data_IF_489341440643
#
_entry.id   IF_489341440643
#
_cell.length_a   1.000
_cell.length_b   1.000
_cell.length_c   1.000
_cell.angle_alpha   90.00
_cell.angle_beta   90.00
_cell.angle_gamma   90.00
#
_symmetry.space_group_name_H-M   'P 1'
#
loop_
_entity.id
_entity.type
_entity.pdbx_description
1 polymer ?
2 non-polymer ?
3 non-polymer ?
4 non-polymer ?
5 non-polymer ?
6 water ?
#
# COMPACT_ATOMS: atom_id res chain seq x y z
N UNK A 2 -4.45 23.80 19.32
CA UNK A 2 -3.34 22.88 19.66
C UNK A 2 -3.50 22.27 21.05
N UNK A 3 -3.56 20.95 21.12
CA UNK A 3 -3.68 20.24 22.38
C UNK A 3 -2.40 20.35 23.22
N UNK A 4 -2.57 20.46 24.55
CA UNK A 4 -1.41 20.51 25.45
C UNK A 4 -0.55 19.23 25.40
N UNK A 5 -1.18 18.09 25.09
CA UNK A 5 -0.50 16.80 25.18
C UNK A 5 0.46 16.52 24.02
N UNK A 6 0.18 17.11 22.86
CA UNK A 6 1.03 16.92 21.69
C UNK A 6 1.48 18.28 21.13
N UNK A 7 2.79 18.57 21.18
CA UNK A 7 3.27 19.85 20.67
C UNK A 7 3.25 19.83 19.15
N UNK A 8 3.05 20.99 18.51
CA UNK A 8 2.85 21.04 17.06
C UNK A 8 4.10 20.65 16.29
N UNK A 9 5.27 20.81 16.91
CA UNK A 9 6.53 20.50 16.26
C UNK A 9 6.78 18.99 16.18
N UNK A 10 5.95 18.21 16.86
CA UNK A 10 6.05 16.76 16.78
C UNK A 10 5.56 16.25 15.43
N UNK A 11 6.49 15.73 14.62
CA UNK A 11 6.18 15.29 13.28
C UNK A 11 5.78 13.81 13.21
N UNK A 12 4.47 13.57 13.13
CA UNK A 12 3.91 12.22 13.05
C UNK A 12 4.41 11.40 11.86
N UNK A 13 5.02 12.07 10.88
CA UNK A 13 5.41 11.41 9.63
C UNK A 13 6.93 11.31 9.50
N UNK A 14 7.66 11.68 10.55
CA UNK A 14 9.11 11.58 10.52
C UNK A 14 9.57 10.13 10.37
N UNK A 15 10.43 9.89 9.40
CA UNK A 15 10.88 8.52 9.09
C UNK A 15 11.71 7.92 10.22
N UNK A 16 12.48 8.73 10.93
CA UNK A 16 13.28 8.24 12.06
C UNK A 16 12.37 7.80 13.20
N UNK A 17 11.33 8.60 13.46
CA UNK A 17 10.33 8.24 14.46
C UNK A 17 9.68 6.90 14.13
N UNK A 18 9.19 6.78 12.90
CA UNK A 18 8.43 5.60 12.50
C UNK A 18 9.29 4.36 12.32
N UNK A 19 10.58 4.56 12.11
CA UNK A 19 11.53 3.45 12.14
C UNK A 19 11.47 2.78 13.51
N UNK A 20 11.40 3.61 14.54
CA UNK A 20 11.28 3.11 15.90
C UNK A 20 9.89 2.55 16.17
N UNK A 21 8.86 3.34 15.88
CA UNK A 21 7.49 2.94 16.20
C UNK A 21 6.47 3.80 15.48
N UNK A 22 5.29 3.23 15.27
CA UNK A 22 4.14 4.03 14.87
C UNK A 22 3.69 4.87 16.06
N UNK A 23 3.43 6.17 15.83
CA UNK A 23 2.99 7.08 16.89
C UNK A 23 1.53 6.82 17.32
N UNK A 24 1.25 5.61 17.76
CA UNK A 24 -0.11 5.15 18.02
C UNK A 24 -0.78 5.88 19.18
N UNK A 25 -0.07 5.97 20.32
CA UNK A 25 -0.61 6.66 21.49
C UNK A 25 -0.80 8.15 21.21
N UNK A 26 0.10 8.72 20.42
CA UNK A 26 0.01 10.12 20.06
C UNK A 26 -1.21 10.41 19.19
N UNK A 27 -1.46 9.52 18.23
CA UNK A 27 -2.64 9.65 17.36
C UNK A 27 -3.91 9.52 18.20
N UNK A 28 -3.89 8.57 19.13
CA UNK A 28 -5.02 8.37 20.04
C UNK A 28 -5.30 9.64 20.83
N UNK A 29 -4.25 10.38 21.19
CA UNK A 29 -4.41 11.63 21.93
C UNK A 29 -5.13 12.69 21.10
N UNK A 30 -4.75 12.79 19.82
CA UNK A 30 -5.40 13.73 18.91
C UNK A 30 -6.89 13.42 18.77
N UNK A 31 -7.23 12.15 18.65
CA UNK A 31 -8.63 11.76 18.48
C UNK A 31 -9.53 12.23 19.63
N UNK A 32 -8.99 12.25 20.86
CA UNK A 32 -9.75 12.72 22.02
C UNK A 32 -9.76 14.24 22.13
N UNK A 33 -8.66 14.89 21.77
CA UNK A 33 -8.50 16.33 22.06
C UNK A 33 -8.55 17.25 20.83
N UNK A 34 -7.86 16.87 19.76
CA UNK A 34 -7.79 17.71 18.57
C UNK A 34 -7.73 16.86 17.31
N UNK A 35 -8.87 16.29 16.92
CA UNK A 35 -8.98 15.32 15.82
C UNK A 35 -8.42 15.85 14.50
N UNK A 36 -8.53 17.15 14.28
CA UNK A 36 -7.89 17.76 13.12
C UNK A 36 -6.82 18.72 13.62
N UNK A 37 -5.57 18.36 13.36
CA UNK A 37 -4.43 18.94 14.07
C UNK A 37 -3.35 19.42 13.11
N UNK A 38 -2.86 20.64 13.31
CA UNK A 38 -1.80 21.19 12.47
C UNK A 38 -0.42 20.86 13.01
N UNK A 39 0.43 20.30 12.15
CA UNK A 39 1.81 20.02 12.50
C UNK A 39 2.72 21.10 11.93
N UNK A 40 3.52 21.72 12.79
CA UNK A 40 4.47 22.76 12.40
C UNK A 40 5.84 22.18 11.99
N UNK A 41 6.25 22.46 10.77
CA UNK A 41 7.61 22.17 10.32
C UNK A 41 8.22 23.46 9.76
N UNK A 42 8.63 24.37 10.65
CA UNK A 42 9.02 25.74 10.30
C UNK A 42 10.24 25.84 9.38
N UNK A 43 11.08 24.81 9.36
CA UNK A 43 12.24 24.82 8.50
C UNK A 43 11.93 24.43 7.07
N UNK A 44 10.68 24.02 6.84
CA UNK A 44 10.26 23.58 5.52
C UNK A 44 10.27 22.08 5.41
N UNK A 45 9.15 21.52 4.96
CA UNK A 45 9.01 20.08 4.82
C UNK A 45 9.82 19.53 3.66
N UNK A 46 10.26 18.29 3.79
CA UNK A 46 10.99 17.64 2.73
C UNK A 46 10.17 17.51 1.46
N UNK A 47 10.77 17.85 0.34
CA UNK A 47 10.08 17.78 -0.95
C UNK A 47 9.14 18.95 -1.17
N UNK A 48 8.08 19.03 -0.39
CA UNK A 48 7.04 20.04 -0.58
C UNK A 48 7.55 21.46 -0.34
N UNK A 49 8.37 21.62 0.69
CA UNK A 49 8.88 22.95 1.02
C UNK A 49 7.83 23.88 1.60
N UNK A 50 6.77 23.33 2.19
CA UNK A 50 5.84 24.15 2.94
C UNK A 50 6.18 24.04 4.44
N UNK A 51 5.44 24.75 5.28
CA UNK A 51 5.81 24.86 6.69
C UNK A 51 5.03 23.93 7.61
N UNK A 52 4.38 22.93 7.03
CA UNK A 52 3.62 21.98 7.82
C UNK A 52 2.45 21.37 7.08
N UNK A 53 1.56 20.74 7.83
CA UNK A 53 0.42 20.04 7.25
C UNK A 53 -0.66 19.78 8.29
N UNK A 54 -1.89 19.59 7.84
CA UNK A 54 -3.00 19.17 8.70
C UNK A 54 -3.01 17.66 8.81
N UNK A 55 -3.30 17.15 10.00
CA UNK A 55 -3.39 15.72 10.22
C UNK A 55 -4.80 15.35 10.64
N UNK A 56 -5.39 14.39 9.95
CA UNK A 56 -6.77 14.00 10.19
C UNK A 56 -6.81 12.62 10.83
N UNK A 57 -7.38 12.52 12.02
CA UNK A 57 -7.21 11.32 12.83
C UNK A 57 -8.50 10.53 13.06
N UNK A 58 -9.65 11.14 12.81
CA UNK A 58 -10.92 10.45 13.02
C UNK A 58 -11.38 9.74 11.76
N UNK A 59 -11.93 8.54 11.96
CA UNK A 59 -12.46 7.72 10.87
C UNK A 59 -13.46 8.48 9.98
N UNK A 60 -14.42 9.16 10.60
CA UNK A 60 -15.42 9.90 9.85
C UNK A 60 -14.78 10.99 8.99
N UNK A 61 -13.82 11.72 9.56
CA UNK A 61 -13.18 12.81 8.83
C UNK A 61 -12.27 12.30 7.69
N UNK A 62 -11.66 11.13 7.87
CA UNK A 62 -10.85 10.53 6.82
C UNK A 62 -11.73 10.15 5.63
N UNK A 63 -12.93 9.65 5.92
CA UNK A 63 -13.88 9.29 4.87
C UNK A 63 -14.36 10.54 4.12
N UNK A 64 -14.59 11.61 4.85
CA UNK A 64 -15.05 12.85 4.23
C UNK A 64 -14.02 13.43 3.26
N UNK A 65 -12.75 13.43 3.67
CA UNK A 65 -11.66 13.90 2.80
C UNK A 65 -11.56 13.04 1.54
N UNK A 66 -11.62 11.73 1.72
CA UNK A 66 -11.57 10.79 0.60
C UNK A 66 -12.70 11.02 -0.39
N UNK A 67 -13.86 11.38 0.15
CA UNK A 67 -15.07 11.52 -0.65
C UNK A 67 -15.09 12.85 -1.40
N UNK A 68 -14.49 13.88 -0.85
CA UNK A 68 -14.56 15.21 -1.45
C UNK A 68 -13.33 15.57 -2.30
N UNK A 69 -13.07 14.76 -3.32
CA UNK A 69 -11.96 15.00 -4.25
C UNK A 69 -12.05 16.35 -4.96
N UNK A 70 -13.26 16.89 -5.10
CA UNK A 70 -13.44 18.15 -5.81
C UNK A 70 -12.81 19.34 -5.06
N UNK A 71 -12.57 19.18 -3.76
CA UNK A 71 -11.91 20.23 -2.99
C UNK A 71 -10.60 19.74 -2.39
N UNK A 72 -10.45 18.42 -2.26
CA UNK A 72 -9.22 17.83 -1.75
C UNK A 72 -8.52 17.04 -2.85
N UNK A 73 -7.62 17.72 -3.56
CA UNK A 73 -6.99 17.15 -4.73
C UNK A 73 -5.75 16.33 -4.45
N UNK A 74 -5.41 15.45 -5.40
CA UNK A 74 -4.27 14.56 -5.25
C UNK A 74 -3.08 15.01 -6.09
N UNK A 75 -3.33 15.88 -7.07
CA UNK A 75 -2.27 16.27 -8.01
C UNK A 75 -1.35 17.43 -7.60
N UNK A 76 -1.82 18.37 -6.76
CA UNK A 76 -0.87 19.43 -6.40
C UNK A 76 0.40 18.93 -5.70
N UNK A 77 0.27 17.96 -4.78
CA UNK A 77 1.44 17.52 -4.04
C UNK A 77 1.60 15.99 -4.00
N UNK A 78 0.69 15.27 -4.67
CA UNK A 78 0.76 13.82 -4.67
C UNK A 78 0.17 13.26 -3.41
N UNK A 79 -0.03 11.94 -3.37
CA UNK A 79 -0.65 11.29 -2.23
C UNK A 79 0.33 11.03 -1.09
N UNK A 80 1.57 10.66 -1.42
CA UNK A 80 2.59 10.41 -0.40
C UNK A 80 2.85 11.66 0.43
N UNK A 81 2.74 11.54 1.77
CA UNK A 81 2.65 12.72 2.64
C UNK A 81 3.98 13.23 3.18
N UNK A 82 5.08 12.52 2.95
CA UNK A 82 6.35 12.91 3.54
C UNK A 82 7.54 12.46 2.69
N UNK A 83 8.55 13.31 2.61
CA UNK A 83 9.80 12.99 1.91
C UNK A 83 11.00 13.46 2.71
N UNK A 84 12.17 12.83 2.49
CA UNK A 84 13.40 13.32 3.15
C UNK A 84 13.79 14.72 2.68
N UNK A 85 14.68 15.37 3.42
CA UNK A 85 15.05 16.76 3.16
C UNK A 85 15.78 16.99 1.84
N UNK A 86 16.39 15.94 1.29
CA UNK A 86 17.13 16.09 0.04
C UNK A 86 16.21 15.95 -1.18
N UNK A 87 14.94 15.68 -0.91
CA UNK A 87 13.95 15.57 -1.97
C UNK A 87 13.62 16.95 -2.54
N UNK A 88 13.60 17.05 -3.88
CA UNK A 88 13.34 18.33 -4.53
C UNK A 88 11.85 18.56 -4.74
N UNK A 89 11.48 19.81 -4.98
CA UNK A 89 10.10 20.16 -5.32
C UNK A 89 9.75 19.56 -6.68
N UNK A 90 10.75 19.49 -7.57
CA UNK A 90 10.57 18.95 -8.91
C UNK A 90 10.13 17.50 -8.90
N UNK A 91 10.74 16.70 -8.03
CA UNK A 91 10.42 15.28 -7.96
C UNK A 91 9.02 15.07 -7.41
N UNK A 92 8.61 15.94 -6.51
CA UNK A 92 7.24 15.89 -5.99
C UNK A 92 6.24 16.15 -7.11
N UNK A 93 6.51 17.18 -7.90
CA UNK A 93 5.51 17.68 -8.84
C UNK A 93 5.39 16.87 -10.14
N UNK A 94 6.09 15.75 -10.22
CA UNK A 94 5.85 14.83 -11.33
C UNK A 94 5.36 13.48 -10.85
N UNK A 95 4.92 13.43 -9.59
CA UNK A 95 4.20 12.27 -9.09
C UNK A 95 2.86 12.17 -9.82
N UNK A 96 2.41 13.32 -10.35
CA UNK A 96 1.12 13.41 -11.03
C UNK A 96 1.09 12.60 -12.32
N UNK A 97 2.25 12.12 -12.76
CA UNK A 97 2.31 11.29 -13.96
C UNK A 97 1.71 9.88 -13.75
N UNK A 98 1.38 9.52 -12.51
CA UNK A 98 0.72 8.22 -12.30
C UNK A 98 -0.66 8.39 -11.68
N UNK A 99 -1.50 7.37 -11.88
CA UNK A 99 -2.92 7.43 -11.55
C UNK A 99 -3.20 7.93 -10.14
N UNK A 100 -2.47 7.38 -9.18
CA UNK A 100 -2.61 7.72 -7.77
C UNK A 100 -2.63 9.23 -7.51
N UNK A 101 -1.85 9.97 -8.28
CA UNK A 101 -1.67 11.40 -8.02
C UNK A 101 -2.31 12.31 -9.07
N UNK A 102 -3.32 11.79 -9.77
CA UNK A 102 -4.04 12.58 -10.78
C UNK A 102 -5.39 13.06 -10.27
N UNK A 103 -5.84 14.18 -10.82
CA UNK A 103 -7.19 14.68 -10.54
C UNK A 103 -8.05 14.60 -11.81
N UNK A 104 -9.31 14.97 -11.66
CA UNK A 104 -10.22 15.05 -12.81
C UNK A 104 -9.77 16.18 -13.73
N UNK A 105 -10.00 16.04 -15.04
CA UNK A 105 -10.71 14.93 -15.69
C UNK A 105 -9.83 13.73 -16.10
N UNK A 106 -8.51 13.89 -16.12
CA UNK A 106 -7.65 12.81 -16.62
C UNK A 106 -7.75 11.56 -15.73
N UNK A 107 -7.87 11.75 -14.41
CA UNK A 107 -7.99 10.61 -13.52
C UNK A 107 -9.28 9.83 -13.77
N UNK A 108 -10.36 10.57 -14.00
CA UNK A 108 -11.67 9.98 -14.25
C UNK A 108 -11.63 9.05 -15.45
N UNK A 109 -11.06 9.54 -16.54
CA UNK A 109 -10.92 8.75 -17.76
C UNK A 109 -10.04 7.53 -17.53
N UNK A 110 -8.87 7.74 -16.92
CA UNK A 110 -7.89 6.66 -16.77
C UNK A 110 -8.35 5.56 -15.81
N UNK A 111 -8.95 5.94 -14.69
CA UNK A 111 -9.46 4.95 -13.75
C UNK A 111 -10.55 4.09 -14.41
N UNK A 112 -11.44 4.73 -15.16
CA UNK A 112 -12.53 4.02 -15.84
C UNK A 112 -11.99 2.91 -16.75
N UNK A 113 -10.96 3.22 -17.52
CA UNK A 113 -10.35 2.25 -18.42
C UNK A 113 -9.60 1.16 -17.64
N UNK A 114 -8.80 1.59 -16.68
CA UNK A 114 -7.98 0.68 -15.89
C UNK A 114 -8.85 -0.30 -15.09
N UNK A 115 -10.05 0.13 -14.70
CA UNK A 115 -10.95 -0.72 -13.93
C UNK A 115 -11.31 -2.02 -14.67
N UNK A 116 -11.21 -2.01 -16.00
CA UNK A 116 -11.40 -3.23 -16.81
C UNK A 116 -10.49 -4.36 -16.35
N UNK A 117 -9.32 -4.00 -15.85
CA UNK A 117 -8.31 -4.99 -15.50
C UNK A 117 -8.55 -5.62 -14.14
N UNK A 118 -9.51 -5.09 -13.38
CA UNK A 118 -9.69 -5.55 -12.01
C UNK A 118 -11.12 -5.99 -11.72
N UNK A 119 -11.71 -6.64 -12.72
CA UNK A 119 -13.05 -7.23 -12.58
C UNK A 119 -12.95 -8.53 -11.80
N UNK A 120 -14.07 -9.00 -11.23
CA UNK A 120 -14.07 -10.31 -10.56
C UNK A 120 -13.54 -11.42 -11.47
N UNK A 121 -13.92 -11.39 -12.75
CA UNK A 121 -13.46 -12.39 -13.70
C UNK A 121 -11.95 -12.37 -13.88
N UNK A 122 -11.40 -11.18 -14.09
CA UNK A 122 -9.96 -11.02 -14.32
C UNK A 122 -9.14 -11.50 -13.12
N UNK A 123 -9.58 -11.15 -11.93
CA UNK A 123 -8.89 -11.54 -10.71
C UNK A 123 -9.07 -13.04 -10.44
N UNK A 124 -10.32 -13.49 -10.53
CA UNK A 124 -10.66 -14.88 -10.22
C UNK A 124 -9.99 -15.91 -11.11
N UNK A 125 -9.57 -15.48 -12.30
CA UNK A 125 -8.95 -16.38 -13.26
C UNK A 125 -7.46 -16.61 -12.96
N UNK A 126 -6.93 -15.84 -12.01
CA UNK A 126 -5.54 -15.99 -11.58
C UNK A 126 -5.41 -16.92 -10.38
N UNK A 127 -6.54 -17.29 -9.80
CA UNK A 127 -6.56 -17.97 -8.51
C UNK A 127 -5.84 -19.31 -8.49
N UNK A 128 -6.05 -20.13 -9.52
CA UNK A 128 -5.42 -21.44 -9.60
C UNK A 128 -3.89 -21.36 -9.71
N UNK A 129 -3.43 -20.52 -10.62
CA UNK A 129 -2.00 -20.33 -10.82
C UNK A 129 -1.34 -19.79 -9.56
N UNK A 130 -2.00 -18.83 -8.91
CA UNK A 130 -1.45 -18.19 -7.72
C UNK A 130 -1.48 -19.11 -6.50
N UNK A 131 -2.48 -19.97 -6.40
CA UNK A 131 -2.54 -20.93 -5.30
C UNK A 131 -1.41 -21.93 -5.45
N UNK A 132 -1.22 -22.41 -6.68
CA UNK A 132 -0.13 -23.30 -7.01
C UNK A 132 1.22 -22.71 -6.57
N UNK A 133 1.42 -21.43 -6.85
CA UNK A 133 2.67 -20.76 -6.50
C UNK A 133 2.79 -20.55 -4.99
N UNK A 134 1.68 -20.14 -4.37
CA UNK A 134 1.66 -19.93 -2.93
C UNK A 134 2.10 -21.19 -2.18
N UNK A 135 1.62 -22.34 -2.65
CA UNK A 135 1.99 -23.61 -2.04
C UNK A 135 3.48 -23.89 -2.18
N UNK A 136 4.02 -23.67 -3.38
CA UNK A 136 5.43 -23.92 -3.62
C UNK A 136 6.32 -22.93 -2.88
N UNK A 137 5.86 -21.70 -2.75
CA UNK A 137 6.55 -20.70 -1.94
C UNK A 137 6.69 -21.17 -0.50
N UNK A 138 5.57 -21.60 0.07
CA UNK A 138 5.53 -22.04 1.46
C UNK A 138 6.33 -23.33 1.66
N UNK A 139 6.19 -24.28 0.74
CA UNK A 139 6.90 -25.55 0.84
C UNK A 139 8.41 -25.35 0.76
N UNK A 140 8.86 -24.49 -0.14
CA UNK A 140 10.28 -24.20 -0.31
C UNK A 140 10.86 -23.59 0.96
N UNK A 141 10.11 -22.66 1.56
CA UNK A 141 10.54 -22.01 2.78
C UNK A 141 10.60 -23.02 3.94
N UNK A 142 9.56 -23.84 4.05
CA UNK A 142 9.47 -24.83 5.10
C UNK A 142 10.65 -25.80 5.05
N UNK A 143 11.08 -26.14 3.84
CA UNK A 143 12.18 -27.07 3.65
C UNK A 143 13.52 -26.49 4.15
N UNK A 144 13.61 -25.17 4.17
CA UNK A 144 14.82 -24.49 4.63
C UNK A 144 15.01 -24.63 6.14
N UNK A 145 13.92 -24.95 6.84
CA UNK A 145 13.97 -25.08 8.29
C UNK A 145 13.71 -23.74 8.97
N UNK A 146 14.59 -22.79 8.72
CA UNK A 146 14.45 -21.44 9.27
C UNK A 146 15.02 -20.41 8.29
N UNK A 147 14.64 -19.15 8.46
CA UNK A 147 15.13 -18.09 7.60
C UNK A 147 14.33 -16.82 7.73
N UNK A 148 14.63 -15.86 6.86
CA UNK A 148 13.91 -14.59 6.86
C UNK A 148 12.54 -14.75 6.21
N UNK A 149 11.50 -14.62 7.02
CA UNK A 149 10.11 -14.77 6.59
C UNK A 149 9.73 -13.77 5.49
N UNK A 150 10.24 -12.55 5.59
CA UNK A 150 9.93 -11.53 4.60
C UNK A 150 10.37 -11.96 3.20
N UNK A 151 11.64 -12.34 3.06
CA UNK A 151 12.16 -12.70 1.74
C UNK A 151 11.70 -14.07 1.26
N UNK A 152 11.52 -15.01 2.19
CA UNK A 152 11.19 -16.37 1.79
C UNK A 152 9.69 -16.66 1.71
N UNK A 153 8.86 -15.81 2.31
CA UNK A 153 7.43 -16.05 2.31
C UNK A 153 6.61 -14.85 1.84
N UNK A 154 6.86 -13.68 2.42
CA UNK A 154 6.05 -12.48 2.16
C UNK A 154 6.25 -11.87 0.78
N UNK A 155 7.48 -11.95 0.27
CA UNK A 155 7.89 -11.12 -0.86
C UNK A 155 7.31 -11.56 -2.23
N UNK A 156 7.35 -12.86 -2.51
CA UNK A 156 7.18 -13.33 -3.89
C UNK A 156 5.76 -13.26 -4.46
N UNK A 157 4.78 -13.71 -3.70
CA UNK A 157 3.42 -13.83 -4.23
C UNK A 157 2.80 -12.50 -4.69
N UNK A 158 3.04 -11.39 -3.95
CA UNK A 158 2.52 -10.13 -4.49
C UNK A 158 3.12 -9.79 -5.86
N UNK A 159 4.41 -10.08 -6.04
CA UNK A 159 5.07 -9.83 -7.31
C UNK A 159 4.54 -10.75 -8.41
N UNK A 160 4.33 -12.02 -8.09
CA UNK A 160 3.81 -12.98 -9.06
C UNK A 160 2.38 -12.63 -9.46
N UNK A 161 1.63 -12.04 -8.53
CA UNK A 161 0.25 -11.67 -8.79
C UNK A 161 0.18 -10.58 -9.86
N UNK A 162 1.06 -9.60 -9.74
CA UNK A 162 1.19 -8.56 -10.75
C UNK A 162 1.61 -9.16 -12.09
N UNK A 163 2.58 -10.07 -12.05
CA UNK A 163 3.08 -10.71 -13.25
C UNK A 163 1.99 -11.51 -13.98
N UNK A 164 1.21 -12.27 -13.22
CA UNK A 164 0.17 -13.11 -13.81
C UNK A 164 -1.00 -12.27 -14.35
N UNK A 165 -1.24 -11.14 -13.71
CA UNK A 165 -2.28 -10.21 -14.14
C UNK A 165 -1.93 -9.58 -15.49
N UNK A 166 -0.67 -9.22 -15.66
CA UNK A 166 -0.21 -8.57 -16.88
C UNK A 166 0.19 -9.58 -17.96
N UNK A 167 0.33 -10.84 -17.57
CA UNK A 167 0.75 -11.87 -18.51
C UNK A 167 2.23 -11.79 -18.85
N UNK A 168 3.04 -11.31 -17.91
CA UNK A 168 4.48 -11.24 -18.11
C UNK A 168 5.07 -12.65 -18.28
N UNK A 169 5.80 -12.88 -19.37
CA UNK A 169 6.45 -14.17 -19.60
C UNK A 169 7.38 -14.54 -18.45
N UNK A 170 7.52 -15.83 -18.17
CA UNK A 170 8.31 -16.29 -17.03
C UNK A 170 9.77 -15.84 -17.09
N UNK A 171 10.32 -15.79 -18.30
CA UNK A 171 11.72 -15.40 -18.48
C UNK A 171 11.97 -13.91 -18.26
N UNK A 172 10.91 -13.13 -18.10
CA UNK A 172 11.06 -11.69 -17.89
C UNK A 172 10.77 -11.30 -16.44
N UNK A 173 10.24 -12.24 -15.67
CA UNK A 173 9.74 -11.90 -14.34
C UNK A 173 10.88 -11.52 -13.39
N UNK A 174 12.06 -12.06 -13.63
CA UNK A 174 13.23 -11.77 -12.81
C UNK A 174 13.57 -10.28 -12.84
N UNK A 175 13.75 -9.72 -14.03
CA UNK A 175 14.10 -8.30 -14.15
C UNK A 175 12.91 -7.41 -13.78
N UNK A 176 11.70 -7.91 -13.99
CA UNK A 176 10.49 -7.18 -13.57
C UNK A 176 10.45 -7.04 -12.05
N UNK A 177 10.71 -8.14 -11.34
CA UNK A 177 10.70 -8.13 -9.89
C UNK A 177 11.82 -7.25 -9.35
N UNK A 178 12.95 -7.28 -10.04
CA UNK A 178 14.11 -6.47 -9.63
C UNK A 178 13.78 -4.98 -9.73
N UNK A 179 13.24 -4.57 -10.86
CA UNK A 179 12.83 -3.18 -11.07
C UNK A 179 11.82 -2.72 -10.02
N UNK A 180 10.83 -3.58 -9.76
CA UNK A 180 9.78 -3.25 -8.80
C UNK A 180 10.37 -3.03 -7.41
N UNK A 181 11.26 -3.93 -7.01
CA UNK A 181 11.85 -3.86 -5.68
C UNK A 181 12.80 -2.68 -5.54
N UNK A 182 13.35 -2.19 -6.65
CA UNK A 182 14.23 -1.03 -6.60
C UNK A 182 13.46 0.26 -6.42
N UNK A 183 12.17 0.23 -6.74
CA UNK A 183 11.34 1.43 -6.64
C UNK A 183 10.74 1.56 -5.25
N UNK A 184 11.13 0.68 -4.34
CA UNK A 184 10.56 0.65 -3.00
C UNK A 184 11.54 1.15 -1.95
N UNK A 185 12.30 2.18 -2.28
CA UNK A 185 13.29 2.74 -1.36
C UNK A 185 13.04 4.22 -1.13
N UNK A 186 14.12 4.98 -0.95
CA UNK A 186 14.02 6.42 -0.83
C UNK A 186 14.25 6.96 0.58
N UNK A 187 14.72 6.10 1.48
CA UNK A 187 15.05 6.55 2.83
C UNK A 187 15.97 5.57 3.56
N UNK A 188 15.59 4.30 3.57
CA UNK A 188 16.34 3.28 4.32
C UNK A 188 17.75 3.07 3.76
N UNK A 189 18.76 3.10 4.64
CA UNK A 189 20.17 3.03 4.22
C UNK A 189 20.60 1.66 3.69
N UNK A 190 19.85 0.61 4.03
CA UNK A 190 20.13 -0.71 3.50
C UNK A 190 19.92 -0.75 1.99
N UNK A 191 19.00 0.09 1.52
CA UNK A 191 18.67 0.14 0.09
C UNK A 191 19.22 1.41 -0.56
N UNK A 192 20.43 1.81 -0.18
CA UNK A 192 21.01 3.07 -0.63
C UNK A 192 21.68 2.99 -2.00
N UNK A 193 21.91 1.77 -2.49
CA UNK A 193 22.58 1.60 -3.77
C UNK A 193 21.64 1.12 -4.88
N UNK A 194 20.34 1.40 -4.72
CA UNK A 194 19.38 1.10 -5.78
C UNK A 194 19.16 2.34 -6.64
N UNK A 195 18.69 2.14 -7.87
CA UNK A 195 18.36 3.24 -8.75
C UNK A 195 16.89 3.16 -9.17
N UNK A 196 16.00 3.68 -8.32
CA UNK A 196 14.56 3.63 -8.58
C UNK A 196 14.15 4.40 -9.84
N UNK A 197 14.82 5.53 -10.11
CA UNK A 197 14.47 6.32 -11.29
C UNK A 197 14.77 5.56 -12.57
N UNK A 198 15.97 4.97 -12.66
CA UNK A 198 16.34 4.19 -13.83
C UNK A 198 15.47 2.95 -13.95
N UNK A 199 15.11 2.37 -12.81
CA UNK A 199 14.26 1.20 -12.79
C UNK A 199 12.86 1.51 -13.30
N UNK A 200 12.33 2.66 -12.94
CA UNK A 200 11.00 3.05 -13.39
C UNK A 200 11.03 3.30 -14.89
N UNK A 201 12.09 3.96 -15.34
CA UNK A 201 12.31 4.23 -16.76
C UNK A 201 12.31 2.95 -17.59
N UNK A 202 13.09 1.97 -17.14
CA UNK A 202 13.20 0.69 -17.83
C UNK A 202 11.87 -0.06 -17.80
N UNK A 203 11.17 0.06 -16.68
CA UNK A 203 9.89 -0.60 -16.51
C UNK A 203 8.85 -0.02 -17.47
N UNK A 204 8.85 1.30 -17.61
CA UNK A 204 7.99 1.96 -18.59
C UNK A 204 8.27 1.42 -19.98
N UNK A 205 9.54 1.40 -20.34
CA UNK A 205 9.97 0.92 -21.66
C UNK A 205 9.46 -0.50 -21.91
N UNK A 206 9.67 -1.39 -20.95
CA UNK A 206 9.22 -2.77 -21.07
C UNK A 206 7.72 -2.83 -21.28
N UNK A 207 6.99 -2.06 -20.48
CA UNK A 207 5.53 -2.06 -20.56
C UNK A 207 5.04 -1.54 -21.91
N UNK A 208 5.69 -0.49 -22.41
CA UNK A 208 5.27 0.11 -23.67
C UNK A 208 5.44 -0.87 -24.83
N UNK A 209 6.53 -1.63 -24.81
CA UNK A 209 6.72 -2.64 -25.84
C UNK A 209 5.72 -3.79 -25.67
N UNK A 210 5.38 -4.10 -24.43
CA UNK A 210 4.37 -5.12 -24.16
C UNK A 210 3.05 -4.73 -24.80
N UNK A 211 2.69 -3.45 -24.66
CA UNK A 211 1.46 -2.93 -25.27
C UNK A 211 1.52 -3.00 -26.79
N UNK A 212 2.70 -2.72 -27.35
CA UNK A 212 2.85 -2.72 -28.81
C UNK A 212 2.79 -4.14 -29.38
N UNK A 213 3.24 -5.12 -28.61
CA UNK A 213 3.18 -6.50 -29.05
C UNK A 213 1.75 -7.05 -28.96
N UNK A 214 1.07 -6.74 -27.86
CA UNK A 214 -0.29 -7.21 -27.64
C UNK A 214 -1.26 -6.52 -28.60
N UNK A 215 -0.85 -5.38 -29.14
CA UNK A 215 -1.66 -4.66 -30.12
C UNK A 215 -1.73 -5.42 -31.44
N UNK A 216 -0.71 -6.23 -31.72
CA UNK A 216 -0.66 -7.02 -32.94
C UNK A 216 -1.00 -8.48 -32.65
N UNK A 217 -0.53 -8.98 -31.51
CA UNK A 217 -0.85 -10.33 -31.07
C UNK A 217 -1.61 -10.30 -29.75
N UNK A 218 -2.95 -10.15 -29.81
CA UNK A 218 -3.79 -10.06 -28.62
C UNK A 218 -3.77 -11.33 -27.78
N UNK A 219 -3.94 -11.17 -26.47
CA UNK A 219 -4.02 -12.30 -25.55
C UNK A 219 -5.24 -12.15 -24.66
N UNK A 220 -5.36 -13.00 -23.66
CA UNK A 220 -6.51 -12.94 -22.77
C UNK A 220 -6.12 -12.43 -21.38
N UNK A 221 -5.00 -11.71 -21.31
CA UNK A 221 -4.64 -10.99 -20.09
C UNK A 221 -5.23 -9.58 -20.15
N UNK A 222 -4.99 -8.79 -19.11
CA UNK A 222 -5.63 -7.48 -19.02
C UNK A 222 -4.98 -6.44 -19.92
N UNK A 223 -3.77 -6.71 -20.42
CA UNK A 223 -3.09 -5.76 -21.29
C UNK A 223 -3.91 -5.48 -22.55
N UNK A 224 -4.42 -6.55 -23.16
CA UNK A 224 -5.24 -6.41 -24.35
C UNK A 224 -6.53 -5.66 -24.05
N UNK A 225 -7.10 -5.93 -22.88
CA UNK A 225 -8.32 -5.25 -22.44
C UNK A 225 -8.11 -3.75 -22.32
N UNK A 226 -6.91 -3.34 -21.90
CA UNK A 226 -6.62 -1.94 -21.64
C UNK A 226 -6.28 -1.14 -22.90
N UNK A 227 -5.64 -1.79 -23.87
CA UNK A 227 -5.13 -1.07 -25.04
C UNK A 227 -6.06 -1.15 -26.24
N UNK A 228 -7.25 -1.68 -26.04
CA UNK A 228 -8.22 -1.76 -27.13
C UNK A 228 -9.48 -0.96 -26.80
N UNK A 229 -10.02 -0.30 -27.81
CA UNK A 229 -11.12 0.64 -27.64
C UNK A 229 -12.42 -0.03 -27.20
N UNK A 230 -13.09 0.58 -26.23
CA UNK A 230 -14.41 0.12 -25.81
C UNK A 230 -15.46 0.62 -26.79
N UNK A 231 -16.72 0.60 -26.38
CA UNK A 231 -17.82 1.00 -27.26
C UNK A 231 -17.75 2.50 -27.60
N UNK A 232 -16.98 3.25 -26.81
CA UNK A 232 -16.85 4.69 -27.02
C UNK A 232 -15.45 5.09 -27.48
N UNK A 233 -14.65 4.11 -27.88
CA UNK A 233 -13.33 4.38 -28.42
C UNK A 233 -12.25 4.65 -27.38
N UNK A 234 -12.61 4.53 -26.11
CA UNK A 234 -11.66 4.76 -25.03
C UNK A 234 -10.66 3.62 -24.88
N UNK A 235 -9.39 3.99 -24.74
CA UNK A 235 -8.30 3.02 -24.53
C UNK A 235 -7.05 3.71 -24.00
N UNK A 236 -6.17 2.94 -23.38
CA UNK A 236 -4.87 3.46 -22.97
C UNK A 236 -3.95 3.58 -24.18
N UNK A 237 -3.29 4.73 -24.31
CA UNK A 237 -2.17 4.84 -25.23
C UNK A 237 -1.00 4.03 -24.66
N UNK A 238 0.03 3.79 -25.47
CA UNK A 238 1.15 2.98 -25.04
C UNK A 238 1.85 3.56 -23.81
N UNK A 239 2.04 4.87 -23.79
CA UNK A 239 2.71 5.51 -22.66
C UNK A 239 1.84 5.49 -21.41
N UNK A 240 0.53 5.63 -21.60
CA UNK A 240 -0.39 5.58 -20.47
C UNK A 240 -0.32 4.20 -19.81
N UNK A 241 -0.28 3.17 -20.64
CA UNK A 241 -0.16 1.82 -20.13
C UNK A 241 1.17 1.65 -19.39
N UNK A 242 2.21 2.31 -19.91
CA UNK A 242 3.51 2.28 -19.28
C UNK A 242 3.47 2.82 -17.87
N UNK A 243 2.85 3.99 -17.71
CA UNK A 243 2.76 4.62 -16.40
C UNK A 243 1.77 3.89 -15.51
N UNK A 244 0.88 3.10 -16.12
CA UNK A 244 -0.01 2.25 -15.34
C UNK A 244 0.76 1.08 -14.73
N UNK A 245 1.64 0.47 -15.50
CA UNK A 245 2.46 -0.64 -15.00
C UNK A 245 3.40 -0.18 -13.88
N UNK A 246 4.01 0.99 -14.05
CA UNK A 246 4.82 1.58 -13.00
C UNK A 246 4.01 1.74 -11.72
N UNK A 247 2.81 2.29 -11.87
CA UNK A 247 1.86 2.44 -10.78
C UNK A 247 1.62 1.11 -10.06
N UNK A 248 1.39 0.05 -10.84
CA UNK A 248 1.16 -1.29 -10.27
C UNK A 248 2.35 -1.82 -9.50
N UNK A 249 3.54 -1.58 -10.04
CA UNK A 249 4.76 -2.12 -9.45
C UNK A 249 4.97 -1.63 -8.03
N UNK A 250 4.53 -0.41 -7.74
CA UNK A 250 4.68 0.13 -6.39
C UNK A 250 3.43 -0.07 -5.55
N UNK A 251 2.26 -0.09 -6.19
CA UNK A 251 0.99 -0.09 -5.46
C UNK A 251 0.65 -1.44 -4.89
N UNK A 252 1.01 -2.50 -5.62
CA UNK A 252 0.63 -3.83 -5.22
C UNK A 252 1.78 -4.72 -4.79
N UNK A 253 2.93 -4.11 -4.50
CA UNK A 253 4.11 -4.87 -4.11
C UNK A 253 4.38 -4.79 -2.59
N UNK A 254 4.95 -3.66 -2.18
CA UNK A 254 5.29 -3.41 -0.78
C UNK A 254 4.07 -3.48 0.14
N UNK A 255 2.93 -3.04 -0.37
CA UNK A 255 1.69 -3.01 0.41
C UNK A 255 1.23 -4.41 0.82
N UNK A 256 1.05 -5.29 -0.16
CA UNK A 256 0.59 -6.64 0.14
C UNK A 256 1.65 -7.39 0.96
N UNK A 257 2.91 -7.22 0.57
CA UNK A 257 4.03 -7.85 1.24
C UNK A 257 4.01 -7.57 2.75
N UNK A 258 3.83 -6.31 3.09
CA UNK A 258 3.83 -5.89 4.48
C UNK A 258 2.55 -6.28 5.23
N UNK A 259 1.44 -6.48 4.50
CA UNK A 259 0.23 -6.95 5.16
C UNK A 259 0.43 -8.42 5.58
N UNK A 260 1.13 -9.18 4.74
CA UNK A 260 1.43 -10.58 5.05
C UNK A 260 2.33 -10.70 6.29
N UNK A 261 3.39 -9.90 6.33
CA UNK A 261 4.35 -9.97 7.43
C UNK A 261 3.71 -9.54 8.75
N UNK A 262 3.06 -8.38 8.76
CA UNK A 262 2.36 -7.91 9.94
C UNK A 262 1.23 -8.88 10.34
N UNK A 263 0.65 -9.53 9.33
CA UNK A 263 -0.37 -10.52 9.58
C UNK A 263 0.18 -11.67 10.41
N UNK A 264 1.30 -12.23 9.95
CA UNK A 264 1.90 -13.37 10.62
C UNK A 264 2.42 -12.99 12.01
N UNK A 265 2.97 -11.77 12.13
CA UNK A 265 3.40 -11.26 13.42
C UNK A 265 2.23 -11.20 14.39
N UNK A 266 1.08 -10.74 13.89
CA UNK A 266 -0.14 -10.68 14.70
C UNK A 266 -0.57 -12.09 15.13
N UNK A 267 -0.42 -13.05 14.23
CA UNK A 267 -0.75 -14.44 14.53
C UNK A 267 0.21 -15.00 15.57
N UNK A 268 1.46 -14.55 15.51
CA UNK A 268 2.47 -14.99 16.48
C UNK A 268 2.17 -14.41 17.85
N UNK A 269 1.67 -13.18 17.88
CA UNK A 269 1.33 -12.52 19.14
C UNK A 269 -0.05 -12.93 19.63
N UNK A 270 -0.79 -13.64 18.79
CA UNK A 270 -2.12 -14.11 19.15
C UNK A 270 -2.32 -15.57 18.73
N UNK A 271 -1.74 -16.51 19.48
CA UNK A 271 -1.84 -17.95 19.17
C UNK A 271 -3.28 -18.42 19.02
N UNK A 272 -4.16 -17.90 19.88
CA UNK A 272 -5.59 -18.21 19.80
C UNK A 272 -6.16 -17.98 18.40
N UNK A 273 -5.84 -16.85 17.81
CA UNK A 273 -6.36 -16.49 16.49
C UNK A 273 -5.71 -17.33 15.39
N UNK A 274 -4.47 -17.72 15.61
CA UNK A 274 -3.76 -18.53 14.61
C UNK A 274 -4.33 -19.95 14.58
N UNK A 275 -4.68 -20.48 15.75
CA UNK A 275 -5.33 -21.78 15.81
C UNK A 275 -6.69 -21.71 15.15
N UNK A 276 -7.42 -20.62 15.42
CA UNK A 276 -8.73 -20.40 14.84
C UNK A 276 -8.66 -20.32 13.32
N UNK A 277 -7.64 -19.64 12.80
CA UNK A 277 -7.48 -19.52 11.35
C UNK A 277 -7.21 -20.87 10.70
N UNK A 278 -6.30 -21.64 11.30
CA UNK A 278 -5.88 -22.91 10.71
C UNK A 278 -7.04 -23.90 10.62
N UNK A 279 -8.03 -23.74 11.49
CA UNK A 279 -9.11 -24.71 11.60
C UNK A 279 -10.35 -24.31 10.80
N UNK A 280 -10.58 -23.01 10.61
CA UNK A 280 -11.81 -22.55 9.96
C UNK A 280 -11.55 -21.73 8.69
N UNK A 281 -10.34 -21.20 8.55
CA UNK A 281 -9.97 -20.36 7.40
C UNK A 281 -11.00 -19.28 7.07
N UNK A 282 -11.34 -18.42 8.05
CA UNK A 282 -12.44 -17.47 7.83
C UNK A 282 -12.15 -16.44 6.75
N UNK A 283 -13.17 -16.09 5.98
CA UNK A 283 -13.02 -15.16 4.87
C UNK A 283 -12.85 -13.71 5.35
N UNK A 284 -13.17 -13.48 6.61
CA UNK A 284 -13.01 -12.16 7.22
C UNK A 284 -11.56 -11.89 7.67
N UNK A 285 -10.71 -12.90 7.56
CA UNK A 285 -9.34 -12.81 8.04
C UNK A 285 -8.51 -11.77 7.30
N UNK A 286 -8.60 -11.77 5.97
CA UNK A 286 -7.78 -10.88 5.15
C UNK A 286 -8.00 -9.41 5.49
N UNK A 287 -9.25 -9.05 5.77
CA UNK A 287 -9.56 -7.65 6.06
C UNK A 287 -9.13 -7.22 7.46
N UNK A 288 -9.16 -8.14 8.43
CA UNK A 288 -8.67 -7.79 9.76
C UNK A 288 -7.15 -7.71 9.73
N UNK A 289 -6.53 -8.54 8.90
CA UNK A 289 -5.10 -8.45 8.67
C UNK A 289 -4.72 -7.08 8.09
N UNK A 290 -5.44 -6.65 7.05
CA UNK A 290 -5.16 -5.35 6.44
C UNK A 290 -5.41 -4.20 7.42
N UNK A 291 -6.49 -4.28 8.19
CA UNK A 291 -6.74 -3.28 9.24
C UNK A 291 -5.59 -3.24 10.25
N UNK A 292 -5.16 -4.41 10.70
CA UNK A 292 -4.12 -4.49 11.73
C UNK A 292 -2.79 -4.00 11.20
N UNK A 293 -2.46 -4.39 9.96
CA UNK A 293 -1.22 -3.97 9.34
C UNK A 293 -1.24 -2.51 8.92
N UNK A 294 -2.37 -2.09 8.35
CA UNK A 294 -2.51 -0.78 7.68
C UNK A 294 -1.21 -0.37 6.97
N UNK A 295 -0.81 -1.13 5.94
CA UNK A 295 0.50 -0.96 5.29
C UNK A 295 0.77 0.48 4.86
N UNK A 296 -0.26 1.18 4.39
CA UNK A 296 -0.15 2.61 4.16
C UNK A 296 -0.64 3.33 5.42
N UNK A 297 0.28 3.94 6.17
CA UNK A 297 -0.06 4.60 7.42
C UNK A 297 -0.84 5.88 7.16
N UNK A 298 -0.49 6.56 6.08
CA UNK A 298 -1.12 7.83 5.74
C UNK A 298 -0.93 8.20 4.27
N UNK A 299 -1.97 8.79 3.71
CA UNK A 299 -1.91 9.46 2.41
C UNK A 299 -2.51 10.85 2.57
N UNK A 300 -2.19 11.76 1.65
CA UNK A 300 -2.62 13.15 1.81
C UNK A 300 -3.44 13.64 0.64
N UNK A 301 -4.04 14.81 0.82
CA UNK A 301 -4.65 15.59 -0.25
C UNK A 301 -4.18 17.02 -0.11
N UNK A 302 -4.44 17.85 -1.11
CA UNK A 302 -4.19 19.27 -0.99
C UNK A 302 -5.48 20.04 -1.23
N UNK A 303 -5.77 21.00 -0.34
CA UNK A 303 -6.96 21.82 -0.47
C UNK A 303 -6.89 22.67 -1.74
N UNK A 304 -7.90 22.54 -2.59
CA UNK A 304 -7.95 23.29 -3.86
C UNK A 304 -8.60 24.65 -3.67
N UNK A 305 -9.20 24.84 -2.50
CA UNK A 305 -9.83 26.10 -2.15
C UNK A 305 -10.02 26.15 -0.64
N UNK A 306 -10.27 27.33 -0.10
CA UNK A 306 -10.61 27.46 1.32
C UNK A 306 -11.81 26.56 1.63
N UNK A 307 -11.72 25.82 2.72
CA UNK A 307 -12.75 24.86 3.05
C UNK A 307 -12.78 24.59 4.56
N UNK A 308 -13.96 24.28 5.07
CA UNK A 308 -14.11 23.94 6.47
C UNK A 308 -14.19 22.42 6.62
N UNK A 309 -13.47 21.90 7.60
CA UNK A 309 -13.45 20.48 7.85
C UNK A 309 -13.42 20.25 9.36
N UNK A 310 -14.46 19.59 9.88
CA UNK A 310 -14.60 19.36 11.30
C UNK A 310 -14.45 20.62 12.13
N UNK A 311 -15.06 21.71 11.66
CA UNK A 311 -15.02 22.97 12.38
C UNK A 311 -13.70 23.71 12.24
N UNK A 312 -12.79 23.15 11.45
CA UNK A 312 -11.48 23.75 11.25
C UNK A 312 -11.35 24.37 9.87
N UNK A 313 -10.87 25.61 9.83
CA UNK A 313 -10.67 26.32 8.57
C UNK A 313 -9.36 25.94 7.90
N UNK A 314 -9.47 25.30 6.73
CA UNK A 314 -8.31 24.91 5.95
C UNK A 314 -8.14 25.85 4.77
N UNK A 315 -6.92 26.35 4.59
CA UNK A 315 -6.64 27.32 3.53
C UNK A 315 -6.13 26.63 2.27
N UNK A 316 -6.49 27.19 1.13
CA UNK A 316 -6.08 26.66 -0.18
C UNK A 316 -4.56 26.48 -0.27
N UNK A 317 -4.14 25.28 -0.68
CA UNK A 317 -2.73 24.97 -0.81
C UNK A 317 -2.16 24.22 0.39
N UNK A 318 -2.86 24.25 1.51
CA UNK A 318 -2.44 23.49 2.69
C UNK A 318 -2.69 22.00 2.49
N UNK A 319 -1.74 21.18 2.92
CA UNK A 319 -1.87 19.73 2.79
C UNK A 319 -2.71 19.15 3.92
N UNK A 320 -3.49 18.13 3.57
CA UNK A 320 -4.40 17.47 4.50
C UNK A 320 -4.08 15.98 4.51
N UNK A 321 -3.44 15.53 5.59
CA UNK A 321 -2.95 14.17 5.66
C UNK A 321 -3.93 13.26 6.38
N UNK A 322 -4.33 12.18 5.72
CA UNK A 322 -5.26 11.22 6.31
C UNK A 322 -4.48 10.16 7.06
N UNK A 323 -4.73 10.03 8.37
CA UNK A 323 -4.09 8.98 9.14
C UNK A 323 -4.96 7.73 9.11
N UNK A 324 -4.65 6.83 8.18
CA UNK A 324 -5.35 5.55 8.10
C UNK A 324 -5.09 4.75 9.36
N UNK A 325 -3.86 4.82 9.85
CA UNK A 325 -3.45 4.10 11.06
C UNK A 325 -4.31 4.50 12.26
N UNK A 326 -4.58 5.79 12.40
CA UNK A 326 -5.45 6.27 13.49
C UNK A 326 -6.91 5.89 13.25
N UNK A 327 -7.38 6.09 12.03
CA UNK A 327 -8.79 5.85 11.70
C UNK A 327 -9.16 4.38 11.90
N UNK A 328 -8.23 3.49 11.63
CA UNK A 328 -8.49 2.06 11.72
C UNK A 328 -8.57 1.56 13.15
N UNK A 329 -8.31 2.45 14.11
CA UNK A 329 -8.41 2.10 15.52
C UNK A 329 -9.27 3.13 16.26
N UNK A 330 -10.15 3.77 15.50
CA UNK A 330 -11.10 4.74 16.03
C UNK A 330 -12.13 4.02 16.91
N UNK A 331 -12.18 4.40 18.19
CA UNK A 331 -13.05 3.73 19.16
C UNK A 331 -14.52 4.03 18.97
N UNK A 332 -14.84 5.01 18.13
CA UNK A 332 -16.24 5.34 17.84
C UNK A 332 -16.77 4.48 16.70
N UNK A 333 -15.88 3.74 16.05
CA UNK A 333 -16.23 2.94 14.88
C UNK A 333 -16.05 1.44 15.13
N UNK A 334 -14.90 1.06 15.67
CA UNK A 334 -14.58 -0.34 15.90
C UNK A 334 -14.77 -0.74 17.36
N UNK A 335 -15.53 -1.80 17.59
CA UNK A 335 -15.61 -2.39 18.93
C UNK A 335 -14.31 -3.10 19.24
N UNK A 336 -13.75 -2.83 20.42
CA UNK A 336 -12.47 -3.40 20.84
C UNK A 336 -11.39 -3.31 19.76
N UNK A 337 -11.03 -2.09 19.35
CA UNK A 337 -10.13 -1.91 18.20
C UNK A 337 -8.72 -2.49 18.39
N UNK A 338 -8.27 -2.63 19.62
CA UNK A 338 -6.91 -3.12 19.86
C UNK A 338 -6.83 -4.63 20.04
N UNK A 339 -7.96 -5.30 19.87
CA UNK A 339 -8.00 -6.75 19.81
C UNK A 339 -7.91 -7.21 18.36
N UNK A 340 -7.00 -8.15 18.10
CA UNK A 340 -6.87 -8.75 16.77
C UNK A 340 -7.87 -9.90 16.63
N UNK A 341 -8.90 -9.69 15.82
CA UNK A 341 -9.97 -10.68 15.67
C UNK A 341 -10.28 -10.96 14.21
N UNK A 342 -9.85 -12.11 13.72
CA UNK A 342 -10.01 -12.46 12.32
C UNK A 342 -11.47 -12.71 11.92
N UNK A 343 -12.36 -12.79 12.91
CA UNK A 343 -13.78 -12.94 12.64
C UNK A 343 -14.51 -11.59 12.64
N UNK A 344 -13.75 -10.50 12.64
CA UNK A 344 -14.32 -9.17 12.79
C UNK A 344 -15.32 -8.84 11.69
N UNK A 345 -16.57 -8.62 12.08
CA UNK A 345 -17.63 -8.25 11.15
C UNK A 345 -18.73 -7.46 11.85
N UNK A 346 -19.01 -6.24 11.36
CA UNK A 346 -18.39 -5.61 10.19
C UNK A 346 -16.97 -5.12 10.44
N UNK A 347 -16.28 -4.73 9.38
CA UNK A 347 -14.91 -4.25 9.47
C UNK A 347 -14.67 -3.09 8.51
N UNK A 348 -15.18 -1.90 8.85
CA UNK A 348 -15.11 -0.73 7.96
C UNK A 348 -13.76 -0.03 7.97
N UNK A 349 -12.68 -0.79 7.85
CA UNK A 349 -11.34 -0.19 7.87
C UNK A 349 -11.08 0.62 6.60
N UNK A 350 -10.18 1.59 6.71
CA UNK A 350 -9.77 2.41 5.58
C UNK A 350 -8.35 2.09 5.15
N UNK A 351 -7.92 0.85 5.39
CA UNK A 351 -6.60 0.40 4.96
C UNK A 351 -6.42 0.44 3.45
N UNK A 352 -7.52 0.29 2.72
CA UNK A 352 -7.52 0.46 1.27
C UNK A 352 -7.95 1.86 0.90
N UNK A 353 -7.99 2.75 1.88
CA UNK A 353 -8.46 4.10 1.67
C UNK A 353 -9.94 4.24 2.02
N UNK A 354 -10.40 5.48 2.15
CA UNK A 354 -11.82 5.74 2.30
C UNK A 354 -12.47 5.64 0.92
N UNK A 355 -13.76 5.32 0.90
CA UNK A 355 -14.52 5.36 -0.35
C UNK A 355 -14.36 6.72 -1.02
N UNK A 356 -14.13 6.70 -2.34
CA UNK A 356 -13.88 7.92 -3.09
C UNK A 356 -13.18 7.63 -4.41
N UNK A 357 -12.74 8.68 -5.09
CA UNK A 357 -12.17 8.56 -6.44
C UNK A 357 -10.94 7.66 -6.50
N UNK A 358 -10.18 7.60 -5.40
CA UNK A 358 -8.89 6.92 -5.44
C UNK A 358 -8.85 5.61 -4.64
N UNK A 359 -10.02 5.15 -4.20
CA UNK A 359 -10.12 3.89 -3.45
C UNK A 359 -9.40 2.77 -4.19
N UNK A 360 -8.61 1.97 -3.47
CA UNK A 360 -7.72 0.97 -4.07
C UNK A 360 -8.42 0.09 -5.09
N UNK A 361 -7.92 0.10 -6.32
CA UNK A 361 -8.53 -0.68 -7.39
C UNK A 361 -8.06 -2.13 -7.32
N UNK A 362 -7.02 -2.38 -6.52
CA UNK A 362 -6.46 -3.71 -6.43
C UNK A 362 -6.86 -4.47 -5.18
N UNK A 363 -7.83 -3.94 -4.43
CA UNK A 363 -8.15 -4.45 -3.10
C UNK A 363 -8.52 -5.94 -3.09
N UNK A 364 -9.30 -6.37 -4.07
CA UNK A 364 -9.72 -7.77 -4.11
C UNK A 364 -8.59 -8.68 -4.54
N UNK A 365 -7.66 -8.15 -5.35
CA UNK A 365 -6.47 -8.91 -5.71
C UNK A 365 -5.59 -9.09 -4.47
N UNK A 366 -5.48 -8.05 -3.67
CA UNK A 366 -4.71 -8.13 -2.43
C UNK A 366 -5.32 -9.14 -1.46
N UNK A 367 -6.63 -9.09 -1.28
CA UNK A 367 -7.34 -10.04 -0.42
C UNK A 367 -7.10 -11.48 -0.86
N UNK A 368 -7.14 -11.72 -2.17
CA UNK A 368 -6.89 -13.06 -2.70
C UNK A 368 -5.46 -13.51 -2.41
N UNK A 369 -4.51 -12.62 -2.61
CA UNK A 369 -3.10 -12.91 -2.35
C UNK A 369 -2.90 -13.30 -0.89
N UNK A 370 -3.44 -12.47 0.00
CA UNK A 370 -3.35 -12.70 1.44
C UNK A 370 -3.94 -14.05 1.83
N UNK A 371 -5.18 -14.29 1.40
CA UNK A 371 -5.84 -15.56 1.69
C UNK A 371 -5.06 -16.78 1.19
N UNK A 372 -4.48 -16.67 0.01
CA UNK A 372 -3.75 -17.79 -0.57
C UNK A 372 -2.44 -18.08 0.17
N UNK A 373 -1.70 -17.04 0.53
CA UNK A 373 -0.42 -17.26 1.18
C UNK A 373 -0.63 -17.81 2.59
N UNK A 374 -1.69 -17.38 3.28
CA UNK A 374 -1.90 -17.82 4.66
C UNK A 374 -2.52 -19.22 4.68
N UNK A 375 -3.28 -19.55 3.65
CA UNK A 375 -3.75 -20.92 3.50
C UNK A 375 -2.57 -21.85 3.28
N UNK A 376 -1.57 -21.39 2.54
CA UNK A 376 -0.40 -22.20 2.23
C UNK A 376 0.50 -22.36 3.45
N UNK A 377 0.65 -21.28 4.21
CA UNK A 377 1.43 -21.29 5.44
C UNK A 377 0.83 -22.28 6.44
N UNK A 378 -0.47 -22.15 6.65
CA UNK A 378 -1.18 -23.05 7.55
C UNK A 378 -1.08 -24.51 7.10
N UNK A 379 -0.90 -24.71 5.80
CA UNK A 379 -0.86 -26.06 5.24
C UNK A 379 0.55 -26.68 5.26
N UNK A 380 1.59 -25.86 5.19
CA UNK A 380 2.94 -26.38 5.03
C UNK A 380 3.90 -26.03 6.18
N UNK A 381 3.47 -25.13 7.06
CA UNK A 381 4.28 -24.76 8.22
C UNK A 381 3.40 -24.20 9.34
N UNK A 382 2.45 -25.02 9.83
CA UNK A 382 1.46 -24.51 10.79
C UNK A 382 2.02 -24.23 12.19
N UNK A 383 3.24 -24.67 12.46
CA UNK A 383 3.81 -24.51 13.79
C UNK A 383 4.99 -23.53 13.81
N UNK A 384 5.04 -22.63 12.83
CA UNK A 384 6.14 -21.68 12.72
C UNK A 384 6.19 -20.75 13.94
N UNK A 385 7.40 -20.35 14.31
CA UNK A 385 7.61 -19.49 15.48
C UNK A 385 8.71 -18.47 15.20
N UNK A 386 8.54 -17.25 15.74
CA UNK A 386 9.54 -16.20 15.56
C UNK A 386 10.87 -16.53 16.24
N UNK A 387 11.97 -16.20 15.58
CA UNK A 387 13.30 -16.40 16.16
C UNK A 387 13.88 -15.05 16.59
N UNK A 388 13.68 -14.04 15.76
CA UNK A 388 14.19 -12.71 16.06
C UNK A 388 13.11 -11.66 15.99
N UNK A 389 13.48 -10.43 16.38
CA UNK A 389 12.55 -9.31 16.32
C UNK A 389 12.46 -8.78 14.90
N UNK A 390 11.26 -8.35 14.48
CA UNK A 390 11.07 -7.75 13.16
C UNK A 390 11.87 -6.45 13.02
N UNK A 391 12.62 -6.32 11.93
CA UNK A 391 13.36 -5.10 11.64
C UNK A 391 12.49 -4.17 10.78
N UNK A 392 12.12 -3.02 11.33
CA UNK A 392 11.22 -2.10 10.62
C UNK A 392 11.92 -1.33 9.50
N UNK A 393 11.13 -0.96 8.50
CA UNK A 393 11.60 -0.12 7.40
C UNK A 393 11.66 1.34 7.84
N UNK A 394 12.68 2.06 7.40
CA UNK A 394 12.77 3.48 7.70
C UNK A 394 11.92 4.29 6.71
N UNK A 395 10.65 4.48 7.05
CA UNK A 395 9.72 5.22 6.22
C UNK A 395 8.72 5.97 7.08
N UNK A 396 8.32 7.17 6.63
CA UNK A 396 7.38 7.96 7.39
C UNK A 396 5.90 7.65 7.16
N UNK A 397 5.60 6.88 6.12
CA UNK A 397 4.21 6.67 5.72
C UNK A 397 3.91 5.21 5.40
N UNK A 398 4.94 4.45 5.07
CA UNK A 398 4.77 3.03 4.75
C UNK A 398 5.23 2.15 5.91
N UNK A 399 4.27 1.46 6.52
CA UNK A 399 4.52 0.61 7.68
C UNK A 399 5.20 -0.69 7.27
N UNK A 400 6.48 -0.62 6.94
CA UNK A 400 7.16 -1.77 6.38
C UNK A 400 8.03 -2.58 7.34
N UNK A 401 8.22 -3.85 7.02
CA UNK A 401 9.17 -4.70 7.72
C UNK A 401 10.18 -5.24 6.72
N UNK A 402 11.47 -5.03 7.01
CA UNK A 402 12.52 -5.49 6.11
C UNK A 402 12.90 -6.95 6.34
N UNK A 403 12.99 -7.36 7.61
CA UNK A 403 13.41 -8.71 7.93
C UNK A 403 12.70 -9.25 9.17
N UNK A 404 12.52 -10.56 9.21
CA UNK A 404 11.94 -11.23 10.35
C UNK A 404 12.34 -12.71 10.37
N UNK A 405 13.31 -13.05 11.22
CA UNK A 405 13.80 -14.42 11.31
C UNK A 405 12.81 -15.35 11.99
N UNK A 406 12.48 -16.45 11.32
CA UNK A 406 11.45 -17.37 11.78
C UNK A 406 11.91 -18.83 11.69
N UNK A 407 11.54 -19.63 12.69
CA UNK A 407 11.72 -21.08 12.65
C UNK A 407 10.43 -21.69 12.10
N UNK A 408 10.49 -22.23 10.88
CA UNK A 408 9.29 -22.70 10.21
C UNK A 408 8.76 -24.00 10.80
N UNK A 409 9.67 -24.87 11.24
CA UNK A 409 9.27 -26.16 11.79
C UNK A 409 8.94 -26.05 13.29
N UNK A 410 9.11 -24.85 13.84
CA UNK A 410 8.77 -24.59 15.23
C UNK A 410 9.48 -25.46 16.25
N UNK A 411 10.63 -26.02 15.87
CA UNK A 411 11.40 -26.88 16.76
C UNK A 411 12.48 -26.09 17.49
X LIG B 1 -4.78 2.96 -4.34
X LIG B 1 -3.72 0.52 -0.29
X LIG B 1 -2.93 -3.50 -2.85
X LIG B 1 -3.38 -0.94 -6.95
X LIG B 1 -4.63 2.65 -3.02
X LIG B 1 -4.99 3.49 -1.87
X LIG B 1 -4.68 2.79 -0.77
X LIG B 1 -4.14 1.50 -1.16
X LIG B 1 -4.86 3.24 0.70
X LIG B 1 -5.61 4.92 -1.89
X LIG B 1 -7.07 4.91 -1.47
X LIG B 1 -7.60 6.31 -1.51
X LIG B 1 -6.85 7.24 -1.88
X LIG B 1 -8.80 6.52 -1.16
X LIG B 1 -3.44 -0.79 -0.61
X LIG B 1 -3.18 -1.86 0.32
X LIG B 1 -2.94 -2.98 -0.40
X LIG B 1 -3.08 -2.64 -1.80
X LIG B 1 -3.15 -1.69 1.86
X LIG B 1 -2.62 -4.42 0.08
X LIG B 1 -2.85 -4.88 1.31
X LIG B 1 -2.97 -3.15 -4.19
X LIG B 1 -2.77 -4.06 -5.31
X LIG B 1 -2.91 -3.34 -6.43
X LIG B 1 -3.19 -1.98 -6.06
X LIG B 1 -2.48 -5.57 -5.15
X LIG B 1 -2.79 -3.78 -7.93
X LIG B 1 -2.22 -4.92 -8.33
X LIG B 1 -3.76 0.34 -6.64
X LIG B 1 -3.92 1.40 -7.61
X LIG B 1 -4.36 2.62 -6.80
X LIG B 1 -4.43 2.18 -5.42
X LIG B 1 -3.69 1.28 -9.13
X LIG B 1 -4.66 4.03 -7.36
X LIG B 1 -6.17 4.15 -7.60
X LIG B 1 -6.53 5.59 -7.91
X LIG B 1 -5.75 6.50 -7.53
X LIG B 1 -7.60 5.80 -8.54
X LIG B 1 -4.13 1.45 -2.53
X LIG B 1 -3.37 -1.29 -1.89
X LIG B 1 -3.23 -1.90 -4.68
X LIG B 1 -4.07 0.83 -5.38
X LIG B 1 -3.86 -0.29 -3.61
X LIG C 1 9.72 8.06 2.92
X LIG C 1 8.92 8.80 1.88
X LIG C 1 9.41 6.58 2.88
X LIG C 1 9.43 8.59 4.30
X LIG C 1 11.19 8.26 2.61
X LIG D 1 13.46 -11.10 -4.90
X LIG D 1 12.15 -11.55 -5.48
X LIG D 1 13.22 -10.40 -3.58
X LIG D 1 14.34 -12.31 -4.66
X LIG D 1 14.14 -10.16 -5.87
X LIG E 1 2.18 14.92 -16.24
X LIG E 1 0.97 14.63 -16.15
X LIG E 1 3.01 13.99 -16.43
X LIG E 1 2.66 16.35 -16.13
X LIG E 1 1.56 17.34 -15.77
X LIG E 1 0.31 16.64 -15.55
X LIG E 1 1.34 18.37 -16.87
X LIG E 1 0.88 17.71 -18.15
X LIG E 1 1.14 18.25 -19.26
X LIG E 1 0.25 16.63 -18.14
X LIG E 1 1.96 18.07 -14.49
X LIG E 1 1.10 18.37 -13.65
X LIG E 1 3.16 18.36 -14.27
X LIG F 1 -2.12 0.83 -3.45
X LIG F 1 -1.19 1.60 -2.69
X LIG F 1 -0.31 2.46 -3.62
X LIG F 1 0.88 2.81 -2.95
X LIG F 1 2.38 4.58 -3.78
X LIG F 1 2.00 3.08 -3.80
X LIG F 1 2.94 4.95 -5.03
X LIG F 1 3.60 6.67 -6.63
X LIG F 1 3.10 6.38 -5.24
X LIG F 1 4.36 5.55 -7.08
X LIG F 1 5.96 6.46 -8.63
X LIG F 1 4.74 5.58 -8.46
X LIG F 1 5.59 7.58 -9.43
X LIG F 1 6.97 8.43 -11.16
X LIG F 1 6.65 8.47 -9.70
X LIG F 1 8.38 8.25 -11.31
#
# INVERSE_FOLDING_TARGET
MPTPNIPSDFDFLDATLNLERLPVEELAELRKSEPIHWVDVPGGTGGFGDKGYWLVTKHADVKEVSRRSDVFGSSPDGAIPVYPQDMTREAVDLQRAVLLNMDAPQHTRLRKIISRGFTPRAIGRLEDELRSRAQKIAQTAAAQGAGDFVEQVSCELPLQAIAELLGVPQDDRDKLFRWSNEMTAGEDPEYADVDPAMSSFELISYAMKMAEERAVNPTEDIVTKLIEADIDGEKLSDDEFGFFVVMLAVAGNETTRNSITHGMIAFAQNPDQWELYKKERPETAADEIVRWATPVSAFQRTALEDVELGGVQIKKGQRVVMSYRSANFDEEVFEDPHTFNILRSPNPHVGFGGTGAHYCIGANLARMTINLIFNAIADNMPDLKPIGAPERLKSGWLNGIKHWQVDYTGAGKASVSGAPGTCPVA
HEM CHA CHB CHC CHD C1A C2A C3A C4A CMA CAA CBA CGA O1A O2A C1B C2B C3B C4B CMB CAB CBB C1C C2C C3C C4C CMC CAC CBC C1D C2D C3D C4D CMD CAD CBD CGD O1D O2D NA NB NC ND FE
PO4 P O1 O2 O3 O4
PO4 P O1 O2 O3 O4
CIT C1 O1 O2 C2 C3 O7 C4 C5 O3 O4 C6 O5 O6
1PE OH2 C12 C22 OH3 C13 C23 OH4 C14 C24 OH5 C15 C25 OH6 C16 C26 OH7
#
